data_IF_816014427459
#
_entry.id   IF_816014427459
#
_cell.length_a   1.000
_cell.length_b   1.000
_cell.length_c   1.000
_cell.angle_alpha   90.00
_cell.angle_beta   90.00
_cell.angle_gamma   90.00
#
_symmetry.space_group_name_H-M   'P 1'
#
loop_
_entity.id
_entity.type
_entity.pdbx_description
1 polymer ?
#
# COMPACT_ATOMS: atom_id res chain seq x y z
N UNK A 1 -8.66 7.15 -0.14
CA UNK A 1 -8.08 7.16 -1.40
C UNK A 1 -6.95 6.11 -1.34
N UNK A 2 -7.16 5.11 -2.63
CA UNK A 2 -6.27 4.24 -3.01
C UNK A 2 -4.40 4.71 -2.97
N UNK A 3 -3.89 3.67 -2.91
CA UNK A 3 -2.38 4.29 -1.64
C UNK A 3 -1.57 4.98 -1.81
N UNK A 4 -1.33 5.72 -0.77
CA UNK A 4 -0.19 6.91 -0.84
C UNK A 4 0.81 6.55 -0.23
N UNK A 5 1.98 6.54 -1.23
CA UNK A 5 3.20 5.95 -0.41
C UNK A 5 3.98 7.51 -0.03
N UNK A 6 4.45 7.60 1.04
CA UNK A 6 4.63 9.35 1.27
C UNK A 6 5.96 9.02 2.77
N UNK A 7 6.74 10.10 3.23
CA UNK A 7 7.30 10.03 4.10
C UNK A 7 6.89 10.64 5.32
N UNK A 8 6.79 9.31 6.67
CA UNK A 8 6.18 9.41 7.93
C UNK A 8 6.51 10.77 8.69
N UNK A 9 5.59 11.85 8.85
CA UNK A 9 5.84 12.35 9.77
C UNK A 9 5.64 14.03 8.82
N UNK A 10 5.96 13.85 7.31
CA UNK A 10 5.73 14.81 6.47
C UNK A 10 4.68 15.36 5.96
N UNK A 11 4.55 16.31 4.52
CA UNK A 11 3.35 16.08 3.70
C UNK A 11 3.88 16.31 1.97
N UNK A 12 5.23 15.38 2.29
CA UNK A 12 5.74 14.61 1.31
C UNK A 12 5.28 13.23 0.69
N UNK A 13 4.86 13.40 -0.57
CA UNK A 13 4.47 12.06 -1.33
C UNK A 13 4.64 11.26 -2.63
N UNK A 14 5.71 10.49 -2.25
CA UNK A 14 6.22 9.43 -3.35
C UNK A 14 5.50 9.24 -4.50
N UNK A 15 4.20 8.51 -3.93
CA UNK A 15 3.59 7.92 -5.25
C UNK A 15 2.17 8.27 -4.85
N UNK A 16 1.64 7.64 -5.71
CA UNK A 16 0.08 7.44 -5.82
C UNK A 16 -0.06 5.89 -7.07
N UNK A 17 -0.76 5.30 -6.09
CA UNK A 17 -1.15 3.92 -6.60
C UNK A 17 -2.38 3.21 -6.88
N UNK A 18 -2.82 2.97 -7.76
CA UNK A 18 -4.33 2.48 -7.84
C UNK A 18 -5.38 3.05 -7.47
N UNK A 19 -5.16 4.42 -8.20
CA UNK A 19 -6.04 5.67 -7.89
C UNK A 19 -7.67 5.16 -8.20
N UNK A 20 -8.45 5.55 -7.40
CA UNK A 20 -9.96 5.05 -7.65
C UNK A 20 -10.19 3.78 -7.37
N UNK A 21 -9.55 2.63 -7.30
CA UNK A 21 -9.86 1.53 -6.84
C UNK A 21 -9.98 0.99 -5.37
N UNK A 22 -11.14 0.67 -5.44
CA UNK A 22 -11.22 0.48 -3.63
C UNK A 22 -11.25 -0.68 -3.08
N UNK A 23 -11.20 -1.60 -3.88
CA UNK A 23 -11.01 -3.27 -3.90
C UNK A 23 -9.45 -3.51 -3.19
N UNK A 24 -9.69 -3.90 -1.89
CA UNK A 24 -8.25 -4.73 -0.82
C UNK A 24 -7.20 -5.58 -1.79
N UNK A 25 -7.82 -6.46 -2.60
CA UNK A 25 -6.24 -7.24 -3.32
C UNK A 25 -6.10 -6.45 -4.53
N UNK A 26 -6.45 -6.24 -5.44
CA UNK A 26 -6.37 -4.90 -6.31
C UNK A 26 -5.25 -4.21 -6.10
N UNK A 27 -5.46 -3.24 -5.05
CA UNK A 27 -4.61 -2.42 -3.92
C UNK A 27 -3.27 -2.98 -4.06
N UNK A 28 -3.26 -4.28 -3.26
CA UNK A 28 -2.15 -4.75 -2.52
C UNK A 28 -1.52 -5.80 -3.43
N UNK A 29 -2.05 -6.01 -4.94
CA UNK A 29 -1.20 -6.14 -6.41
C UNK A 29 -0.32 -4.75 -6.85
N UNK A 30 -0.92 -3.88 -6.89
CA UNK A 30 -0.22 -2.52 -7.30
C UNK A 30 0.71 -2.36 -6.45
N UNK A 31 0.72 -2.05 -5.19
CA UNK A 31 1.42 -1.90 -3.52
C UNK A 31 2.40 -3.18 -4.04
N UNK A 32 2.49 -4.10 -4.56
CA UNK A 32 3.45 -5.28 -4.55
C UNK A 32 4.30 -5.12 -6.13
N UNK A 33 3.77 -5.19 -7.10
CA UNK A 33 4.11 -5.16 -8.09
C UNK A 33 5.52 -3.31 -8.12
N UNK A 34 4.50 -2.12 -7.56
CA UNK A 34 5.86 -1.27 -7.27
C UNK A 34 6.46 -1.58 -6.35
N UNK A 35 6.79 -1.89 -5.49
CA UNK A 35 7.76 -2.31 -4.08
C UNK A 35 8.96 -3.35 -5.33
N UNK A 36 8.29 -4.41 -5.84
CA UNK A 36 9.19 -5.15 -6.53
C UNK A 36 9.97 -4.44 -8.07
N UNK A 37 8.89 -3.78 -8.31
CA UNK A 37 9.32 -3.13 -9.38
C UNK A 37 10.32 -1.84 -9.32
N UNK A 38 10.73 -1.25 -7.84
CA UNK A 38 11.33 0.11 -7.31
C UNK A 38 11.29 1.19 -7.76
N UNK A 39 10.52 2.08 -8.94
CA UNK A 39 11.88 2.92 -9.55
C UNK A 39 12.25 3.77 -9.32
N UNK A 40 12.34 4.32 -7.42
CA UNK A 40 12.47 5.70 -7.17
C UNK A 40 13.97 5.21 -6.41
N UNK A 41 14.69 4.00 -6.19
CA UNK A 41 15.95 3.85 -5.38
C UNK A 41 16.21 4.34 -4.12
N UNK A 42 14.58 4.23 -3.43
CA UNK A 42 14.56 4.48 -1.86
C UNK A 42 15.73 4.28 -1.11
N UNK A 43 16.38 5.08 -0.15
CA UNK A 43 16.96 4.78 1.09
C UNK A 43 16.23 4.15 2.04
N UNK A 44 16.57 3.47 2.99
CA UNK A 44 15.87 3.33 4.10
C UNK A 44 15.47 4.45 5.19
N UNK A 45 14.20 4.83 5.06
CA UNK A 45 14.05 6.00 5.85
C UNK A 45 12.61 5.67 6.80
N UNK A 46 11.84 6.48 7.25
CA UNK A 46 10.17 6.27 7.90
C UNK A 46 9.49 6.86 6.50
N UNK A 47 8.97 5.31 6.33
CA UNK A 47 7.46 5.67 5.11
C UNK A 47 6.23 4.86 5.46
N UNK A 48 5.12 5.59 5.05
CA UNK A 48 4.02 5.08 5.02
C UNK A 48 3.46 4.79 3.68
N UNK A 49 2.95 3.38 3.55
CA UNK A 49 2.04 3.54 2.67
C UNK A 49 0.59 2.84 3.28
N UNK A 50 -0.54 4.96 3.00
CA UNK A 50 -1.67 4.59 3.49
C UNK A 50 -2.49 4.02 2.27
N UNK A 51 -3.38 2.91 2.26
CA UNK A 51 -4.02 2.42 2.15
C UNK A 51 -5.00 2.59 2.56
N UNK A 52 -6.13 3.22 1.41
CA UNK A 52 -7.76 3.47 1.95
C UNK A 52 -8.80 2.04 1.32
N UNK A 53 -9.07 1.47 1.20
CA UNK A 53 -10.36 0.47 0.97
C UNK A 53 -11.77 0.65 1.53
N UNK A 54 -12.83 -0.07 0.83
CA UNK A 54 -14.20 -0.17 1.16
C UNK A 54 -13.88 -1.92 1.52
N UNK A 55 -15.57 -2.07 2.40
CA UNK A 55 -15.88 -3.61 2.59
C UNK A 55 -16.36 -3.58 1.19
N UNK A 56 -16.69 -4.96 0.92
CA UNK A 56 -17.24 -5.65 -0.17
C UNK A 56 -18.50 -5.98 0.08
N UNK A 57 -19.78 -5.53 -0.23
CA UNK A 57 -20.85 -6.24 0.11
C UNK A 57 -21.07 -7.34 -0.28
N UNK A 58 -21.53 -8.21 1.01
CA UNK A 58 -21.29 -10.03 0.96
C UNK A 58 -20.31 -10.45 1.32
N UNK A 59 -19.28 -9.98 1.50
CA UNK A 59 -17.99 -10.48 2.20
C UNK A 59 -18.04 -11.90 2.80
N UNK A 60 -18.12 -13.01 1.92
CA UNK A 60 -18.23 -14.48 2.77
C UNK A 60 -16.49 -14.99 2.49
N UNK A 61 -15.34 -14.10 2.80
CA UNK A 61 -14.40 -14.57 2.60
C UNK A 61 -13.42 -14.05 1.81
N UNK A 62 -12.14 -14.40 1.79
CA UNK A 62 -11.09 -13.96 0.92
C UNK A 62 -10.43 -12.30 1.35
N UNK A 63 -9.13 -12.51 0.85
CA UNK A 63 -8.32 -11.28 1.27
C UNK A 63 -7.30 -11.20 0.03
N UNK A 64 -6.21 -10.09 0.68
CA UNK A 64 -5.48 -9.51 -0.21
C UNK A 64 -3.81 -10.66 0.14
N UNK A 65 -3.02 -11.16 -0.19
CA UNK A 65 -1.96 -11.26 -0.26
C UNK A 65 -0.63 -10.91 -0.38
N UNK A 66 -0.01 -10.16 0.74
CA UNK A 66 1.44 -9.43 0.09
C UNK A 66 2.70 -10.85 0.14
N UNK A 67 3.49 -10.40 -0.85
CA UNK A 67 4.45 -11.76 -0.72
C UNK A 67 5.37 -11.35 0.12
N UNK A 68 5.98 -12.58 0.85
CA UNK A 68 7.33 -12.37 1.79
C UNK A 68 8.22 -11.78 1.49
N UNK A 69 8.61 -11.48 0.18
CA UNK A 69 9.55 -10.96 -0.64
C UNK A 69 9.08 -9.40 -0.31
N UNK A 70 7.90 -8.58 -1.26
CA UNK A 70 7.77 -7.36 -1.07
C UNK A 70 7.35 -7.03 0.89
N UNK A 71 7.01 -7.60 1.53
CA UNK A 71 7.75 -7.78 2.92
C UNK A 71 8.50 -7.50 3.24
N UNK A 72 9.57 -8.47 3.02
CA UNK A 72 11.40 -7.83 3.15
C UNK A 72 11.97 -6.63 2.76
N UNK A 73 11.16 -6.44 1.72
CA UNK A 73 11.25 -4.76 1.17
C UNK A 73 10.58 -3.59 1.64
N UNK A 74 9.85 -4.00 1.82
CA UNK A 74 9.26 -2.69 3.14
C UNK A 74 9.90 -2.70 4.70
N UNK A 75 10.01 -3.63 5.11
CA UNK A 75 10.95 -3.85 6.72
C UNK A 75 12.40 -3.52 6.07
N UNK A 76 12.96 -3.48 5.28
CA UNK A 76 14.13 -3.18 4.65
C UNK A 76 14.46 -1.92 4.17
N UNK A 77 13.47 -0.99 3.76
CA UNK A 77 12.83 0.66 3.44
C UNK A 77 12.38 1.18 4.85
N UNK A 78 11.75 0.26 5.78
CA UNK A 78 11.16 1.38 6.78
C UNK A 78 9.88 1.69 6.47
N UNK A 79 9.56 0.98 5.43
CA UNK A 79 7.78 1.18 4.95
C UNK A 79 6.98 0.79 6.34
N UNK A 80 5.87 1.39 6.47
CA UNK A 80 5.07 0.33 7.22
C UNK A 80 3.72 0.62 6.28
N UNK A 81 2.60 0.02 6.70
CA UNK A 81 1.51 -0.20 6.14
C UNK A 81 0.01 0.12 7.23
N UNK A 82 -0.48 1.46 6.37
CA UNK A 82 -1.39 1.76 7.23
C UNK A 82 -3.01 1.52 6.41
N UNK A 83 -3.59 0.75 7.36
CA UNK A 83 -5.00 0.25 6.48
C UNK A 83 -6.13 1.35 6.74
N UNK A 84 -6.78 1.66 5.97
CA UNK A 84 -7.82 2.94 6.54
C UNK A 84 -9.22 2.28 6.02
N UNK A 85 -10.09 1.79 6.48
CA UNK A 85 -11.93 1.44 6.22
C UNK A 85 -12.51 2.88 5.98
N UNK A 86 -13.06 2.95 4.71
CA UNK A 86 -13.89 3.63 4.53
C UNK A 86 -15.41 3.41 3.91
N UNK A 87 -16.11 3.47 4.77
CA UNK A 87 -17.92 3.40 4.63
C UNK A 87 -18.01 4.17 3.77
N UNK A 88 -19.44 4.21 2.72
CA UNK A 88 -20.18 4.83 2.60
C UNK A 88 -20.28 6.32 3.32
#
# INVERSE_FOLDING_TARGET
MPIYVKVDGSGEKLAHLAEGDWELPSQIEALEFWLLTNPLNLTPAKYIADLGFTVRENACGGGAILSPEAMSIMGRLGIKLYLSEYGE
#
